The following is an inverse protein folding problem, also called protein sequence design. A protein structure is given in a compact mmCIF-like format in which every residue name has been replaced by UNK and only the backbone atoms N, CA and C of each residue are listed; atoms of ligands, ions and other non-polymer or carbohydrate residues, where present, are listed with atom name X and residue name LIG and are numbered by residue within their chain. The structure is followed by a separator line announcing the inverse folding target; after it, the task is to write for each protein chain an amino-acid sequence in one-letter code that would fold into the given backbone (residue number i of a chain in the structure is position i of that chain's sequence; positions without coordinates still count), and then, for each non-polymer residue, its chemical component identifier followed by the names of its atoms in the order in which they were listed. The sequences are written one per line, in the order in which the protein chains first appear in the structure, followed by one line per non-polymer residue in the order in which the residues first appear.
data_IF_971882683391
#
_entry.id   IF_971882683391
#
_cell.length_a   1.000
_cell.length_b   1.000
_cell.length_c   1.000
_cell.angle_alpha   90.00
_cell.angle_beta   90.00
_cell.angle_gamma   90.00
#
_symmetry.space_group_name_H-M   'P 1'
#
loop_
_entity.id
_entity.type
_entity.pdbx_description
1 polymer ?
#
# COMPACT_ATOMS: atom_id res chain seq x y z
N UNK A 1 -18.85 -9.45 -33.07
CA UNK A 1 -17.93 -8.79 -31.68
C UNK A 1 -18.77 -8.49 -30.98
N UNK A 2 -18.73 -9.43 -30.27
CA UNK A 2 -19.26 -9.13 -28.43
C UNK A 2 -17.78 -8.31 -27.93
N UNK A 3 -18.19 -7.43 -26.12
CA UNK A 3 -17.16 -7.41 -25.66
C UNK A 3 -16.54 -8.52 -24.96
N UNK A 4 -17.38 -9.67 -24.71
CA UNK A 4 -16.63 -10.63 -23.94
C UNK A 4 -15.64 -11.76 -25.07
N UNK A 5 -15.91 -11.46 -25.91
CA UNK A 5 -14.62 -12.42 -27.30
C UNK A 5 -13.38 -10.76 -27.01
N UNK A 6 -13.31 -9.93 -26.72
CA UNK A 6 -12.20 -9.54 -27.11
C UNK A 6 -11.64 -9.39 -25.06
N UNK A 7 -12.29 -10.15 -24.67
CA UNK A 7 -11.72 -9.83 -22.88
C UNK A 7 -10.72 -11.44 -22.90
N UNK A 8 -11.33 -12.63 -23.84
CA UNK A 8 -10.72 -13.36 -23.64
C UNK A 8 -9.71 -14.05 -24.51
N UNK A 9 -9.34 -12.94 -25.45
CA UNK A 9 -8.00 -12.47 -26.76
C UNK A 9 -7.41 -12.12 -25.88
N UNK A 10 -7.13 -11.13 -24.46
CA UNK A 10 -6.56 -9.99 -23.82
C UNK A 10 -5.76 -11.33 -23.14
N UNK A 11 -6.67 -12.54 -22.17
CA UNK A 11 -5.79 -13.06 -20.95
C UNK A 11 -5.08 -14.18 -21.81
N UNK A 12 -5.34 -14.98 -23.09
CA UNK A 12 -4.51 -15.70 -23.29
C UNK A 12 -3.44 -15.22 -24.04
N UNK A 13 -2.77 -13.81 -24.82
CA UNK A 13 -1.78 -13.17 -24.67
C UNK A 13 -0.60 -12.99 -23.77
N UNK A 14 -1.27 -12.66 -22.50
CA UNK A 14 -0.59 -12.28 -20.97
C UNK A 14 -0.02 -13.78 -20.58
N UNK A 15 -0.43 -14.89 -20.76
CA UNK A 15 0.32 -16.19 -20.17
C UNK A 15 1.47 -16.52 -20.74
N UNK A 16 2.07 -15.79 -21.68
CA UNK A 16 3.39 -16.89 -22.65
C UNK A 16 4.42 -16.41 -22.09
N UNK A 17 5.00 -15.25 -21.37
CA UNK A 17 6.30 -14.85 -21.08
C UNK A 17 6.32 -14.52 -19.44
N UNK A 18 6.86 -15.55 -19.12
CA UNK A 18 7.89 -15.63 -17.66
C UNK A 18 7.16 -15.62 -16.39
N UNK A 19 8.15 -16.37 -15.09
CA UNK A 19 7.73 -16.68 -13.73
C UNK A 19 6.71 -15.16 -13.45
N UNK A 20 5.48 -15.52 -12.63
CA UNK A 20 4.47 -14.95 -12.17
C UNK A 20 4.65 -14.24 -11.37
N UNK A 21 5.12 -13.08 -11.78
CA UNK A 21 5.59 -11.67 -10.67
C UNK A 21 4.21 -11.30 -9.71
N UNK A 22 4.67 -11.57 -8.40
CA UNK A 22 3.17 -10.94 -7.34
C UNK A 22 2.90 -9.41 -7.99
N UNK A 23 1.97 -9.29 -8.54
CA UNK A 23 1.08 -8.31 -8.75
C UNK A 23 1.73 -7.09 -7.61
N UNK A 24 2.48 -6.18 -7.62
CA UNK A 24 2.03 -4.85 -6.72
C UNK A 24 0.96 -4.17 -6.87
N UNK A 25 0.10 -4.31 -5.43
CA UNK A 25 -1.31 -4.32 -4.98
C UNK A 25 -0.78 -2.56 -4.64
N UNK A 26 -1.08 -1.44 -5.08
CA UNK A 26 -1.68 0.10 -4.56
C UNK A 26 -2.64 -0.16 -3.17
N UNK A 27 -2.27 0.84 -2.15
CA UNK A 27 -3.07 0.75 -0.82
C UNK A 27 -4.60 1.31 -1.76
N UNK A 28 -5.10 2.12 -2.80
CA UNK A 28 -6.08 2.49 -3.35
C UNK A 28 -6.92 1.64 -3.85
N UNK A 29 -6.20 0.41 -5.10
CA UNK A 29 -6.69 -0.37 -5.71
C UNK A 29 -7.18 -1.81 -4.84
N UNK A 30 -6.64 -2.12 -3.51
CA UNK A 30 -7.00 -2.59 -2.03
C UNK A 30 -8.32 -2.64 -1.58
N UNK A 31 -8.08 -1.17 -1.87
CA UNK A 31 -9.83 -0.91 -0.54
C UNK A 31 -10.89 -0.68 -1.93
N UNK A 32 -10.22 -0.41 -3.19
CA UNK A 32 -11.28 -0.13 -3.91
C UNK A 32 -12.01 -1.55 -4.07
N UNK A 33 -11.43 -2.83 -4.85
CA UNK A 33 -11.25 -3.90 -4.38
C UNK A 33 -12.52 -4.34 -3.19
N UNK A 34 -12.02 -4.08 -2.24
CA UNK A 34 -12.72 -4.19 -1.03
C UNK A 34 -13.96 -3.47 -1.12
N UNK A 35 -14.61 -2.39 -1.33
CA UNK A 35 -15.32 -1.97 -1.51
C UNK A 35 -16.54 -2.21 -2.85
N UNK A 36 -15.91 -2.89 -4.34
CA UNK A 36 -16.58 -3.28 -5.14
C UNK A 36 -17.12 -4.43 -4.74
N UNK A 37 -16.29 -5.33 -3.74
CA UNK A 37 -16.78 -6.88 -2.91
C UNK A 37 -18.01 -6.80 -2.75
N UNK A 38 -18.09 -5.57 -1.74
CA UNK A 38 -18.84 -5.36 -0.59
C UNK A 38 -20.33 -4.47 -1.26
N UNK A 39 -20.61 -3.88 -2.23
CA UNK A 39 -21.52 -3.68 -2.82
C UNK A 39 -21.90 -4.91 -3.93
N UNK A 40 -20.82 -5.91 -4.83
CA UNK A 40 -21.58 -6.94 -5.48
C UNK A 40 -21.42 -7.92 -4.59
N UNK A 41 -19.90 -8.89 -5.29
CA UNK A 41 -19.75 -9.88 -4.79
C UNK A 41 -18.08 -9.96 -5.02
N UNK A 42 -17.77 -10.91 -4.40
CA UNK A 42 -15.88 -11.19 -4.34
C UNK A 42 -15.72 -12.17 -5.36
N UNK A 43 -16.78 -12.99 -6.31
CA UNK A 43 -16.25 -13.09 -7.68
C UNK A 43 -16.17 -12.32 -8.84
N UNK A 44 -17.05 -11.54 -8.76
CA UNK A 44 -16.95 -10.05 -9.60
C UNK A 44 -15.79 -9.03 -9.22
N UNK A 45 -15.69 -8.87 -8.34
CA UNK A 45 -14.59 -8.42 -7.76
C UNK A 45 -12.76 -9.22 -8.08
N UNK A 46 -13.01 -10.55 -7.68
CA UNK A 46 -11.74 -10.86 -8.46
C UNK A 46 -11.58 -11.33 -9.56
N UNK A 47 -12.43 -10.76 -10.47
CA UNK A 47 -12.19 -10.43 -12.25
C UNK A 47 -11.99 -9.39 -12.68
N UNK A 48 -12.63 -8.60 -11.91
CA UNK A 48 -12.20 -6.98 -11.94
C UNK A 48 -11.15 -6.75 -12.09
N UNK A 49 -10.66 -6.91 -10.55
CA UNK A 49 -9.24 -6.73 -10.03
C UNK A 49 -7.98 -7.40 -10.97
N UNK A 50 -8.42 -8.69 -11.17
CA UNK A 50 -8.02 -9.63 -11.32
C UNK A 50 -6.76 -10.43 -10.10
N UNK A 51 -7.18 -10.23 -9.32
CA UNK A 51 -7.05 -10.30 -7.76
C UNK A 51 -7.84 -11.97 -7.39
N UNK A 52 -6.82 -13.11 -6.67
CA UNK A 52 -7.51 -14.18 -6.32
C UNK A 52 -8.58 -13.65 -4.93
N UNK A 53 -9.52 -14.68 -5.20
CA UNK A 53 -10.89 -14.50 -4.11
C UNK A 53 -10.11 -14.58 -2.60
N UNK A 54 -9.36 -15.42 -2.80
CA UNK A 54 -8.87 -15.66 -1.23
C UNK A 54 -8.48 -13.75 -0.92
N UNK A 55 -7.18 -13.90 -1.87
CA UNK A 55 -7.08 -12.21 -1.51
C UNK A 55 -7.73 -10.85 -1.03
N UNK A 56 -8.87 -11.21 -2.02
CA UNK A 56 -9.87 -10.06 -1.30
C UNK A 56 -10.62 -10.12 0.01
N UNK A 57 -10.88 -11.61 0.07
CA UNK A 57 -10.99 -11.99 1.23
C UNK A 57 -10.20 -11.61 2.80
N UNK A 58 -9.15 -12.17 2.46
CA UNK A 58 -8.29 -11.03 3.33
C UNK A 58 -8.52 -9.83 3.47
N UNK A 59 -8.32 -9.08 2.53
CA UNK A 59 -8.19 -7.48 2.26
C UNK A 59 -9.78 -6.99 2.81
N UNK A 60 -10.48 -7.89 2.97
CA UNK A 60 -11.79 -7.30 3.66
C UNK A 60 -11.84 -7.76 4.81
N UNK A 61 -11.54 -8.53 5.49
CA UNK A 61 -10.90 -8.93 7.24
C UNK A 61 -9.91 -8.06 7.58
N UNK A 62 -9.46 -6.86 6.69
CA UNK A 62 -7.79 -5.97 6.90
C UNK A 62 -8.59 -4.44 6.50
N UNK A 63 -9.77 -4.69 6.08
CA UNK A 63 -10.33 -3.42 5.91
C UNK A 63 -10.09 -2.05 6.70
N UNK A 64 -10.70 -1.90 7.73
CA UNK A 64 -10.15 -1.29 9.21
C UNK A 64 -8.73 -0.66 9.37
N UNK A 65 -7.77 -1.96 9.06
CA UNK A 65 -6.62 -1.18 8.65
C UNK A 65 -5.78 -0.87 7.82
N UNK A 66 -6.17 -0.79 6.30
CA UNK A 66 -6.35 -0.57 4.86
C UNK A 66 -6.60 1.20 4.78
N UNK A 67 -7.70 1.11 5.89
CA UNK A 67 -8.70 2.47 5.81
C UNK A 67 -7.37 3.82 6.81
N UNK A 68 -7.21 3.11 7.90
CA UNK A 68 -5.72 3.78 8.58
C UNK A 68 -5.02 3.66 7.88
N UNK A 69 -4.33 2.97 7.33
CA UNK A 69 -2.98 3.25 6.56
C UNK A 69 -3.15 4.57 5.40
N UNK A 70 -4.26 4.62 4.75
CA UNK A 70 -4.52 5.61 4.10
C UNK A 70 -4.69 6.86 5.20
N UNK A 71 -5.35 6.93 6.32
CA UNK A 71 -4.84 8.14 6.89
C UNK A 71 -3.71 8.94 7.14
N UNK A 72 -3.14 7.72 7.53
CA UNK A 72 -1.58 8.32 8.05
C UNK A 72 -0.56 8.98 6.99
N UNK A 73 -0.24 10.72 7.16
CA UNK A 73 1.24 11.31 6.81
C UNK A 73 2.20 9.86 6.38
N UNK A 74 2.29 9.89 4.80
CA UNK A 74 3.21 8.31 4.87
C UNK A 74 3.14 7.60 3.81
N UNK A 75 1.68 6.81 4.32
CA UNK A 75 1.00 5.93 3.67
C UNK A 75 0.56 5.46 2.48
N UNK A 76 0.80 6.27 1.25
CA UNK A 76 0.75 6.03 0.24
C UNK A 76 2.18 5.45 0.21
N UNK A 77 3.60 5.40 0.61
CA UNK A 77 4.82 4.84 -0.06
C UNK A 77 5.39 3.61 0.96
N UNK A 78 4.50 3.65 1.85
CA UNK A 78 4.91 2.05 2.80
C UNK A 78 4.37 1.18 2.38
N UNK A 79 5.16 0.17 1.36
CA UNK A 79 4.20 -0.70 0.52
C UNK A 79 3.84 -2.16 1.30
N UNK A 80 4.90 -1.97 2.78
CA UNK A 80 4.24 -3.00 3.61
C UNK A 80 2.78 -2.59 5.20
N UNK A 81 2.18 -3.30 5.30
CA UNK A 81 1.65 -3.80 6.62
C UNK A 81 2.43 -3.45 8.08
N UNK A 82 2.57 -2.68 8.65
CA UNK A 82 2.95 -2.40 10.36
C UNK A 82 2.98 -4.07 10.66
N UNK A 83 4.15 -4.36 11.07
CA UNK A 83 4.63 -5.87 11.70
C UNK A 83 5.24 -6.55 10.31
N UNK A 84 5.46 -6.10 9.48
CA UNK A 84 6.23 -7.22 8.41
C UNK A 84 7.53 -7.29 8.57
N UNK A 85 8.10 -7.86 9.14
CA UNK A 85 9.82 -8.03 9.11
C UNK A 85 9.24 -8.85 10.99
N UNK A 86 11.19 -8.55 11.13
CA UNK A 86 11.93 -8.74 12.06
C UNK A 86 11.50 -7.30 13.35
N UNK A 87 10.59 -8.00 14.56
CA UNK A 87 10.49 -6.88 15.49
C UNK A 87 11.27 -5.88 15.81
N UNK A 88 11.35 -4.77 15.91
CA UNK A 88 12.52 -3.42 16.62
C UNK A 88 12.47 -3.97 17.65
N UNK A 89 13.42 -4.16 18.31
CA UNK A 89 14.11 -4.79 19.24
C UNK A 89 13.94 -2.75 20.42
N UNK A 90 14.63 -2.36 20.18
CA UNK A 90 14.82 -1.28 20.71
C UNK A 90 14.37 0.28 19.81
N UNK A 91 12.78 0.85 19.87
CA UNK A 91 12.29 1.41 19.13
C UNK A 91 12.63 3.02 18.94
N UNK A 92 13.38 3.33 20.23
CA UNK A 92 13.34 4.58 20.97
C UNK A 92 14.68 4.85 20.26
N UNK A 93 15.58 3.94 20.56
CA UNK A 93 17.30 3.43 20.10
C UNK A 93 17.11 4.29 18.38
N UNK A 94 16.75 3.28 17.76
CA UNK A 94 16.32 3.56 16.38
C UNK A 94 16.05 5.07 15.74
N UNK A 95 15.01 5.47 16.77
CA UNK A 95 14.20 7.11 16.42
C UNK A 95 15.08 7.86 16.84
N UNK A 96 15.79 7.91 17.78
CA UNK A 96 16.99 8.71 18.03
C UNK A 96 18.08 8.62 17.01
N UNK A 97 18.73 7.80 16.15
CA UNK A 97 19.31 7.66 15.13
C UNK A 97 19.53 7.76 14.19
N UNK A 98 18.11 7.46 13.87
CA UNK A 98 16.81 8.14 12.62
C UNK A 98 17.14 10.05 12.83
N UNK A 99 16.54 10.50 13.54
CA UNK A 99 16.57 11.99 14.14
C UNK A 99 17.65 12.47 13.84
N UNK A 100 19.05 11.70 14.65
CA UNK A 100 19.96 12.41 14.51
C UNK A 100 21.00 12.33 13.04
N UNK A 101 20.67 11.66 11.99
CA UNK A 101 21.03 10.59 10.38
C UNK A 101 20.18 12.08 9.92
N UNK A 102 19.03 12.60 10.13
CA UNK A 102 18.22 13.09 9.33
C UNK A 102 18.71 14.64 9.39
N UNK A 103 18.98 15.10 10.53
CA UNK A 103 20.22 16.35 11.23
C UNK A 103 21.33 16.74 10.52
N UNK A 104 22.31 15.74 10.23
CA UNK A 104 23.27 15.62 9.98
C UNK A 104 23.08 15.64 8.06
N UNK A 105 22.32 14.98 7.49
CA UNK A 105 21.89 14.67 6.16
C UNK A 105 21.85 16.53 6.15
N UNK A 106 20.41 17.08 7.00
CA UNK A 106 19.77 18.60 6.73
C UNK A 106 21.31 20.04 6.55
N UNK A 107 22.17 19.12 7.87
CA UNK A 107 23.44 20.14 7.79
C UNK A 107 24.17 20.05 6.65
N UNK A 108 24.55 19.07 5.95
CA UNK A 108 25.55 18.54 4.76
C UNK A 108 24.72 19.12 3.67
N UNK A 109 23.42 19.24 3.29
CA UNK A 109 22.29 19.98 2.34
C UNK A 109 22.04 21.36 2.48
N UNK A 110 22.66 21.85 3.47
CA UNK A 110 22.08 23.14 4.09
C UNK A 110 20.80 24.09 4.31
N UNK A 111 20.06 22.49 4.64
CA UNK A 111 18.42 23.03 4.96
C UNK A 111 18.46 23.30 5.98
N UNK A 112 18.58 24.15 6.90
CA UNK A 112 18.16 24.39 8.28
C UNK A 112 16.55 25.03 8.60
N UNK A 113 15.77 24.37 8.72
CA UNK A 113 14.30 24.05 9.16
C UNK A 113 14.42 25.25 10.59
N UNK A 114 14.34 26.48 10.69
CA UNK A 114 13.99 27.49 11.54
C UNK A 114 12.56 26.90 12.38
N UNK A 115 12.85 25.98 13.48
CA UNK A 115 12.03 25.78 13.97
C UNK A 115 10.34 27.47 14.49
N UNK A 116 9.59 27.23 14.29
CA UNK A 116 8.44 28.15 14.87
C UNK A 116 7.97 27.85 15.93
N UNK A 117 8.45 27.94 17.15
CA UNK A 117 8.17 27.65 18.19
C UNK A 117 6.62 28.07 18.25
N UNK A 118 5.39 27.90 18.45
CA UNK A 118 4.07 27.36 19.12
C UNK A 118 4.30 28.47 20.39
N UNK A 119 3.59 29.78 20.39
CA UNK A 119 2.79 29.93 21.48
C UNK A 119 3.33 30.82 22.52
N UNK A 120 3.08 32.40 23.13
CA UNK A 120 2.70 32.63 24.00
C UNK A 120 1.92 33.80 23.87
N UNK A 121 0.85 34.09 24.41
CA UNK A 121 -0.36 36.04 24.38
C UNK A 121 -0.95 35.93 23.20
#
# INVERSE_FOLDING_TARGET
MTEDELIEIQDELEISEGKKRHRIHNLTKKLEAVNWARKNFVHSASRKFNVDRKIIRNWMKDEKKLEQQKSLPGGQNRKRLDGGGRKISHPDLDKELAMGERNAWKKVIGVTAHNTKQGNR
#
